data_IF_761994920909
#
_entry.id   IF_761994920909
#
_cell.length_a   1.000
_cell.length_b   1.000
_cell.length_c   1.000
_cell.angle_alpha   90.00
_cell.angle_beta   90.00
_cell.angle_gamma   90.00
#
_symmetry.space_group_name_H-M   'P 1'
#
loop_
_entity.id
_entity.type
_entity.pdbx_description
1 polymer ?
#
# COMPACT_ATOMS: atom_id res chain seq x y z
N UNK A 1 -16.00 8.23 -7.60
CA UNK A 1 -14.35 8.70 -6.55
C UNK A 1 -13.71 7.68 -6.04
N UNK A 2 -14.91 6.42 -5.19
CA UNK A 2 -15.00 5.83 -4.28
C UNK A 2 -14.06 4.41 -5.24
N UNK A 3 -14.55 4.51 -6.27
CA UNK A 3 -13.70 3.54 -7.21
C UNK A 3 -12.56 3.36 -7.44
N UNK A 4 -11.73 4.63 -8.07
CA UNK A 4 -10.63 4.73 -8.39
C UNK A 4 -9.87 5.00 -6.68
N UNK A 5 -9.84 5.28 -5.96
CA UNK A 5 -9.37 5.27 -4.62
C UNK A 5 -9.02 3.86 -3.90
N UNK A 6 -10.29 2.95 -4.70
CA UNK A 6 -9.80 1.12 -4.69
C UNK A 6 -9.30 0.79 -5.57
N UNK A 7 -8.88 1.20 -6.43
CA UNK A 7 -7.99 0.69 -7.67
C UNK A 7 -6.48 0.83 -7.11
N UNK A 8 -6.64 2.26 -6.60
CA UNK A 8 -4.97 2.15 -5.96
C UNK A 8 -4.72 2.24 -4.47
N UNK A 9 -5.25 1.26 -3.65
CA UNK A 9 -5.42 0.24 -2.63
C UNK A 9 -4.76 -1.14 -2.93
N UNK A 10 -5.67 -1.50 -4.25
CA UNK A 10 -5.27 -2.59 -5.25
C UNK A 10 -3.71 -2.86 -5.73
N UNK A 11 -3.58 -1.82 -6.55
CA UNK A 11 -2.50 -1.62 -6.74
C UNK A 11 -1.08 -1.76 -5.65
N UNK A 12 -1.31 -0.43 -4.74
CA UNK A 12 -0.35 -0.69 -3.90
C UNK A 12 -0.42 -2.38 -2.97
N UNK A 13 -1.23 -2.24 -2.51
CA UNK A 13 -1.36 -4.07 -1.81
C UNK A 13 -0.58 -4.90 -3.06
N UNK A 14 -0.49 -5.13 -4.09
CA UNK A 14 0.22 -5.64 -5.26
C UNK A 14 1.66 -5.81 -5.23
N UNK A 15 2.14 -4.23 -4.98
CA UNK A 15 3.28 -4.19 -4.27
C UNK A 15 3.57 -4.02 -3.56
N UNK A 16 2.91 -4.23 -2.76
CA UNK A 16 3.48 -4.68 -0.81
C UNK A 16 4.21 -5.88 -1.19
N UNK A 17 3.29 -7.07 -1.83
CA UNK A 17 3.15 -8.49 -1.96
C UNK A 17 4.45 -8.44 -2.94
N UNK A 18 4.71 -8.21 -3.97
CA UNK A 18 5.81 -7.91 -5.05
C UNK A 18 7.28 -7.86 -4.26
N UNK A 19 6.98 -7.35 -3.30
CA UNK A 19 8.14 -6.74 -2.06
C UNK A 19 8.47 -7.74 -1.51
N UNK A 20 7.98 -8.72 -0.84
CA UNK A 20 8.19 -10.07 -0.33
C UNK A 20 8.66 -11.29 -1.49
N UNK A 21 8.51 -10.96 -2.55
CA UNK A 21 8.93 -11.74 -3.49
C UNK A 21 10.72 -11.40 -4.01
N UNK A 22 10.53 -9.82 -3.58
CA UNK A 22 12.04 -8.84 -3.92
C UNK A 22 13.16 -9.75 -3.90
N UNK A 23 13.02 -10.39 -2.80
CA UNK A 23 14.59 -11.75 -2.65
C UNK A 23 15.21 -12.40 -3.94
N UNK A 24 14.38 -12.39 -5.17
CA UNK A 24 14.22 -13.23 -6.56
C UNK A 24 14.58 -11.90 -7.55
N UNK A 25 15.58 -11.39 -7.45
CA UNK A 25 16.20 -10.00 -8.23
C UNK A 25 15.30 -9.27 -8.82
N UNK A 26 13.65 -9.25 -8.83
CA UNK A 26 12.86 -8.88 -9.89
C UNK A 26 12.01 -7.92 -8.52
N UNK A 27 12.60 -7.07 -7.95
CA UNK A 27 11.82 -6.33 -6.90
C UNK A 27 10.84 -4.78 -7.92
N UNK A 28 9.97 -4.21 -7.44
CA UNK A 28 9.29 -3.63 -8.05
C UNK A 28 10.20 -2.33 -8.11
N UNK A 29 9.76 -1.55 -9.76
CA UNK A 29 11.06 0.11 -9.53
C UNK A 29 10.54 1.01 -8.58
N UNK A 30 11.89 1.34 -8.24
CA UNK A 30 12.07 2.18 -7.03
C UNK A 30 10.49 3.20 -7.27
N UNK A 31 10.27 4.20 -8.38
CA UNK A 31 9.58 4.74 -8.66
C UNK A 31 8.44 4.65 -8.08
N UNK A 32 8.21 3.36 -8.68
CA UNK A 32 6.26 3.11 -8.38
C UNK A 32 6.28 2.70 -6.64
N UNK A 33 7.33 2.61 -6.11
CA UNK A 33 7.29 2.35 -4.42
C UNK A 33 6.91 3.59 -4.18
N UNK A 34 7.65 4.79 -4.15
CA UNK A 34 7.58 5.91 -4.05
C UNK A 34 6.53 6.34 -4.67
N UNK A 35 6.06 6.56 -5.69
CA UNK A 35 4.83 7.18 -6.45
C UNK A 35 3.60 7.11 -5.17
N UNK A 36 3.61 5.06 -5.37
CA UNK A 36 2.14 4.85 -5.08
C UNK A 36 2.35 4.92 -2.85
N UNK A 37 3.68 5.08 -2.46
CA UNK A 37 3.89 5.80 -0.92
C UNK A 37 2.69 6.71 -1.07
N UNK A 38 3.55 7.92 -1.97
CA UNK A 38 2.62 8.88 -1.62
C UNK A 38 1.65 8.89 -1.85
N UNK A 39 0.71 8.75 -2.90
CA UNK A 39 -0.41 8.38 -3.10
C UNK A 39 -1.53 8.15 -2.64
N UNK A 40 -0.64 7.02 -1.12
CA UNK A 40 -1.80 6.53 -0.48
C UNK A 40 -1.51 7.37 0.81
N UNK A 41 -0.51 8.11 1.01
CA UNK A 41 -0.43 9.21 2.45
C UNK A 41 -1.13 10.35 1.78
N UNK A 42 -1.22 10.90 0.67
CA UNK A 42 -2.40 11.70 0.44
C UNK A 42 -3.62 11.10 0.49
N UNK A 43 -3.98 9.87 -0.01
CA UNK A 43 -5.50 9.45 0.49
C UNK A 43 -5.53 9.62 1.59
N UNK A 44 -4.88 8.84 2.51
CA UNK A 44 -4.75 8.81 4.24
C UNK A 44 -5.08 10.41 4.38
N UNK A 45 -4.51 11.41 3.99
CA UNK A 45 -4.33 12.99 4.88
C UNK A 45 -5.84 13.62 4.48
N UNK A 46 -6.14 13.11 3.21
CA UNK A 46 -7.29 13.68 2.58
C UNK A 46 -8.66 12.77 3.42
N UNK A 47 -8.69 11.81 4.26
CA UNK A 47 -9.85 11.42 4.17
C UNK A 47 -9.22 11.11 6.29
N UNK A 48 -8.64 11.74 6.56
CA UNK A 48 -8.06 11.92 8.23
C UNK A 48 -9.53 11.40 9.58
N UNK A 49 -10.43 11.35 9.15
CA UNK A 49 -11.46 11.36 9.95
C UNK A 49 -11.78 10.36 9.85
N UNK A 50 -11.40 9.00 8.90
CA UNK A 50 -11.78 7.61 9.50
C UNK A 50 -10.41 7.18 9.66
N UNK A 51 -10.85 5.92 10.87
CA UNK A 51 -9.40 4.83 11.95
C UNK A 51 -8.61 4.01 10.69
N UNK A 52 -9.38 3.93 9.51
CA UNK A 52 -8.90 3.51 8.39
C UNK A 52 -8.01 4.01 7.52
N UNK A 53 -7.97 5.39 7.56
CA UNK A 53 -7.02 6.54 7.02
C UNK A 53 -6.23 6.56 7.57
N UNK A 54 -5.98 6.56 8.83
CA UNK A 54 -4.37 6.38 9.21
C UNK A 54 -3.65 4.88 9.30
N UNK A 55 -4.66 3.88 9.05
CA UNK A 55 -3.77 2.50 8.40
C UNK A 55 -3.47 2.76 6.92
N UNK A 56 -3.96 4.05 6.06
CA UNK A 56 -3.26 3.81 4.92
C UNK A 56 -2.01 4.99 5.00
N UNK A 57 -2.02 5.89 5.98
CA UNK A 57 -1.01 7.01 6.23
C UNK A 57 0.66 5.81 6.46
N UNK A 58 0.15 4.56 7.37
CA UNK A 58 0.94 3.67 7.93
C UNK A 58 1.43 2.67 6.80
N UNK A 59 0.66 2.34 5.99
CA UNK A 59 1.24 1.40 4.81
C UNK A 59 1.73 2.32 4.02
N UNK A 60 1.98 3.71 3.41
CA UNK A 60 2.52 4.64 2.55
C UNK A 60 4.03 4.60 3.61
N UNK A 61 3.70 5.00 4.51
CA UNK A 61 5.11 4.98 5.48
C UNK A 61 6.22 3.74 5.23
N UNK A 62 5.17 2.14 5.39
CA UNK A 62 5.84 0.68 5.81
C UNK A 62 6.29 1.00 4.11
N UNK A 63 5.76 1.61 2.75
CA UNK A 63 6.56 1.19 1.18
C UNK A 63 8.17 2.29 1.25
N UNK A 64 7.73 3.31 1.58
CA UNK A 64 8.89 4.16 1.96
C UNK A 64 9.88 3.47 2.60
N UNK A 65 9.32 3.04 3.84
CA UNK A 65 10.28 2.65 4.57
C UNK A 65 11.36 1.16 3.78
N UNK A 66 10.54 0.08 3.00
CA UNK A 66 11.05 -0.91 2.29
C UNK A 66 12.09 -0.29 1.28
N UNK A 67 12.16 0.58 1.02
CA UNK A 67 13.36 1.45 0.37
C UNK A 67 14.47 1.12 0.75
N UNK A 68 14.85 1.00 2.11
CA UNK A 68 15.67 1.14 3.19
C UNK A 68 16.08 0.30 3.85
N UNK A 69 15.75 -0.52 3.88
CA UNK A 69 15.27 -1.22 4.89
C UNK A 69 14.50 -2.82 4.45
N UNK A 70 15.03 -4.01 4.76
CA UNK A 70 14.05 -5.37 4.54
C UNK A 70 12.93 -5.41 5.99
N UNK A 71 12.07 -5.00 5.22
CA UNK A 71 10.59 -5.63 6.28
C UNK A 71 10.29 -6.78 6.33
N UNK A 72 9.88 -7.45 7.59
CA UNK A 72 9.54 -8.62 7.62
C UNK A 72 8.40 -9.06 6.62
N UNK A 73 8.46 -10.23 5.62
CA UNK A 73 7.22 -10.95 5.24
C UNK A 73 5.73 -10.51 5.79
N UNK A 74 6.15 -11.02 6.63
CA UNK A 74 4.64 -11.21 7.26
C UNK A 74 3.97 -10.19 7.83
N UNK A 75 4.65 -8.99 8.23
CA UNK A 75 3.98 -7.86 8.25
C UNK A 75 3.51 -7.19 6.77
N UNK A 76 4.74 -7.17 5.95
CA UNK A 76 3.84 -6.50 4.72
C UNK A 76 2.74 -7.44 4.05
N UNK A 77 2.92 -8.97 4.37
CA UNK A 77 1.59 -9.54 3.77
C UNK A 77 0.45 -8.99 4.97
N UNK A 78 0.03 -8.91 6.05
CA UNK A 78 -0.69 -7.93 6.65
C UNK A 78 -1.28 -6.94 5.99
N UNK A 79 -0.34 -5.90 6.00
CA UNK A 79 -0.43 -4.41 5.07
C UNK A 79 -0.98 -4.63 3.88
N UNK A 80 -0.61 -5.30 2.83
CA UNK A 80 -1.23 -5.99 1.80
C UNK A 80 -2.43 -6.34 1.84
N UNK A 81 -2.72 -7.56 2.85
CA UNK A 81 -4.20 -7.79 2.97
C UNK A 81 -5.16 -6.98 3.22
N UNK A 82 -4.87 -5.71 4.15
CA UNK A 82 -5.83 -4.81 4.39
C UNK A 82 -6.01 -4.16 3.44
N UNK A 83 -4.94 -3.69 2.81
CA UNK A 83 -5.08 -2.81 1.66
C UNK A 83 -6.16 -3.23 0.44
N UNK A 84 -6.08 -4.59 0.18
CA UNK A 84 -6.27 -5.29 -0.78
C UNK A 84 -7.90 -5.51 -0.52
N UNK A 85 -8.10 -6.00 0.69
CA UNK A 85 -9.59 -6.07 1.14
C UNK A 85 -10.54 -5.02 0.96
N UNK A 86 -9.95 -3.66 1.41
CA UNK A 86 -10.39 -2.24 1.40
C UNK A 86 -10.32 -1.96 0.23
N UNK A 87 -9.49 -2.18 -0.70
CA UNK A 87 -9.41 -2.00 -2.29
C UNK A 87 -10.60 -2.40 -2.63
N UNK A 88 -11.21 -4.04 -2.61
CA UNK A 88 -12.25 -4.50 -2.90
C UNK A 88 -13.20 -4.27 -2.60
N UNK A 89 -13.33 -4.25 -1.44
CA UNK A 89 -14.73 -3.51 -0.91
C UNK A 89 -15.08 -2.18 -1.48
N UNK A 90 -14.03 -1.12 -1.56
CA UNK A 90 -14.03 0.39 -2.26
C UNK A 90 -14.52 -0.13 -3.55
N UNK A 91 -14.50 -1.45 -4.58
CA UNK A 91 -14.58 -1.46 -5.61
C UNK A 91 -16.56 -1.54 -5.74
N UNK A 92 -16.83 -2.69 -4.94
CA UNK A 92 -18.08 -2.96 -4.68
C UNK A 92 -19.58 -2.28 -4.49
N UNK A 93 -18.62 -0.95 -3.18
CA UNK A 93 -19.58 0.03 -2.98
C UNK A 93 -19.77 1.07 -4.05
#
# INVERSE_FOLDING_TARGET
>A
MVKILGILDILTAIILLSLISASSNIGPPKGMVILFGILICLKGLIFLRDIASVLDIGMGVLLFLSLFIVLPPLLLSIAAGFLGLKGILSLLA
#
